data_IF_396722172096
#
_entry.id   IF_396722172096
#
_cell.length_a   1.000
_cell.length_b   1.000
_cell.length_c   1.000
_cell.angle_alpha   90.00
_cell.angle_beta   90.00
_cell.angle_gamma   90.00
#
_symmetry.space_group_name_H-M   'P 1'
#
loop_
_entity.id
_entity.type
_entity.pdbx_description
1 polymer ?
#
# COMPACT_ATOMS: atom_id res chain seq x y z
N UNK A 1 3.15 -7.93 11.34
CA UNK A 1 4.11 -7.10 10.92
C UNK A 1 4.01 -6.10 10.60
N UNK A 2 4.53 -4.80 10.61
CA UNK A 2 5.14 -4.20 10.07
C UNK A 2 6.06 -3.53 8.95
N UNK A 3 5.41 -2.67 8.29
CA UNK A 3 6.42 -2.33 7.00
C UNK A 3 7.66 -1.82 7.61
N UNK A 4 8.82 -2.57 7.24
CA UNK A 4 9.80 -1.71 7.26
C UNK A 4 10.66 -0.49 7.41
N UNK A 5 10.84 0.82 8.33
CA UNK A 5 10.61 2.33 8.20
C UNK A 5 11.45 2.47 7.30
N UNK A 6 12.90 1.93 7.20
CA UNK A 6 13.74 2.15 6.25
C UNK A 6 13.45 2.19 4.64
N UNK A 7 12.82 1.18 4.27
CA UNK A 7 12.03 1.37 2.83
C UNK A 7 11.06 1.98 2.88
N UNK A 8 10.15 2.64 3.92
CA UNK A 8 9.34 3.90 3.78
C UNK A 8 10.42 5.20 3.57
N UNK A 9 11.05 5.31 4.95
CA UNK A 9 11.92 6.39 4.29
C UNK A 9 13.07 6.38 3.21
N UNK A 10 13.31 5.89 2.84
CA UNK A 10 13.70 6.04 1.64
C UNK A 10 12.90 6.34 0.46
N UNK A 11 11.60 6.01 0.65
CA UNK A 11 10.88 5.94 -0.95
C UNK A 11 10.29 7.42 -0.44
N UNK A 12 9.87 7.81 0.95
CA UNK A 12 9.77 9.39 0.93
C UNK A 12 10.94 10.77 0.62
N UNK A 13 12.04 9.85 1.81
CA UNK A 13 12.92 10.91 0.87
C UNK A 13 13.57 11.27 -0.50
N UNK A 14 13.31 10.03 -1.60
CA UNK A 14 13.18 10.06 -3.14
C UNK A 14 12.15 11.11 -3.37
N UNK A 15 11.32 11.07 -3.46
CA UNK A 15 10.28 11.52 -3.82
C UNK A 15 9.74 13.11 -2.47
N UNK A 16 9.95 13.37 -2.10
CA UNK A 16 10.42 14.71 -0.99
C UNK A 16 11.78 15.71 -0.94
N UNK A 17 12.09 15.19 -2.04
CA UNK A 17 13.36 16.38 -2.90
C UNK A 17 14.15 16.64 -1.68
N UNK A 18 14.61 15.53 -1.04
CA UNK A 18 15.51 15.43 0.31
C UNK A 18 15.30 16.08 1.45
N UNK A 19 14.02 16.21 1.98
CA UNK A 19 13.43 16.81 2.98
C UNK A 19 13.61 15.66 4.12
N UNK A 20 14.23 16.44 5.39
CA UNK A 20 14.14 15.17 6.58
C UNK A 20 12.78 15.11 6.90
N UNK A 21 12.64 13.74 7.39
CA UNK A 21 11.51 12.77 7.41
C UNK A 21 11.63 12.88 9.16
N UNK A 22 11.16 13.16 10.09
CA UNK A 22 10.76 13.11 11.22
C UNK A 22 10.57 11.81 11.61
N UNK A 23 10.52 10.90 12.89
CA UNK A 23 10.69 9.94 13.24
C UNK A 23 9.03 10.03 13.60
N UNK A 24 8.18 10.43 14.05
CA UNK A 24 6.47 10.53 14.04
C UNK A 24 5.87 10.37 12.64
N UNK A 25 6.56 11.61 11.87
CA UNK A 25 6.04 11.67 10.63
C UNK A 25 6.55 9.95 9.83
N UNK A 26 7.46 9.34 9.94
CA UNK A 26 7.90 8.07 9.35
C UNK A 26 6.64 7.24 9.58
N UNK A 27 6.61 6.66 11.56
CA UNK A 27 5.24 6.56 11.76
C UNK A 27 4.19 6.32 10.93
N UNK A 28 3.49 7.50 11.11
CA UNK A 28 2.25 8.21 10.02
C UNK A 28 2.56 7.41 8.57
N UNK A 29 3.25 7.80 8.21
CA UNK A 29 3.63 7.04 6.60
C UNK A 29 3.93 5.47 6.67
N UNK A 30 4.09 4.74 7.33
CA UNK A 30 4.14 3.47 7.37
C UNK A 30 2.61 2.97 7.99
N UNK A 31 1.65 3.16 8.62
CA UNK A 31 0.48 3.50 9.03
C UNK A 31 -0.47 3.82 7.55
N UNK A 32 -0.04 4.70 6.78
CA UNK A 32 -0.80 5.49 5.88
C UNK A 32 -0.90 3.89 4.63
N UNK A 33 0.45 3.76 4.77
CA UNK A 33 1.04 3.16 3.13
C UNK A 33 0.62 1.53 3.79
N UNK A 34 0.65 1.01 4.81
CA UNK A 34 -0.61 -0.41 5.80
C UNK A 34 -1.61 -0.48 5.37
N UNK A 35 -2.22 1.07 5.85
CA UNK A 35 -3.82 1.40 5.34
C UNK A 35 -4.24 1.04 4.36
N UNK A 36 -3.47 1.81 3.12
CA UNK A 36 -3.67 1.70 1.71
C UNK A 36 -3.43 0.16 1.50
N UNK A 37 -2.25 -0.69 1.99
CA UNK A 37 -2.17 -1.90 1.35
C UNK A 37 -3.58 -2.68 1.69
N UNK A 38 -4.05 -2.48 2.81
CA UNK A 38 -5.33 -3.25 3.49
C UNK A 38 -6.51 -3.00 2.58
N UNK A 39 -6.16 -1.87 1.95
CA UNK A 39 -7.67 -1.20 1.41
C UNK A 39 -7.43 -2.17 0.03
N UNK A 40 -6.26 -2.32 -0.59
CA UNK A 40 -6.46 -2.32 -2.11
C UNK A 40 -6.35 -3.86 -1.91
N UNK A 41 -5.87 -4.64 -1.18
CA UNK A 41 -6.16 -6.44 -0.65
C UNK A 41 -7.58 -6.61 -0.45
N UNK A 42 -8.26 -5.94 -0.06
CA UNK A 42 -9.91 -6.00 0.54
C UNK A 42 -10.64 -6.03 -1.27
N UNK A 43 -10.17 -4.91 -1.79
CA UNK A 43 -10.78 -4.99 -3.47
C UNK A 43 -10.66 -5.86 -4.12
N UNK A 44 -9.10 -6.34 -3.98
CA UNK A 44 -8.56 -7.24 -5.47
C UNK A 44 -9.16 -8.53 -4.95
N UNK A 45 -9.24 -9.11 -3.49
CA UNK A 45 -10.00 -10.24 -2.65
C UNK A 45 -11.51 -10.39 -3.24
N UNK A 46 -12.26 -9.36 -3.41
CA UNK A 46 -13.40 -9.22 -3.69
C UNK A 46 -13.87 -9.57 -5.41
N UNK A 47 -12.58 -8.82 -6.25
CA UNK A 47 -12.35 -9.37 -7.71
C UNK A 47 -12.34 -10.48 -7.89
N UNK A 48 -11.13 -11.22 -6.82
CA UNK A 48 -10.81 -12.52 -7.13
C UNK A 48 -11.93 -13.70 -7.13
N UNK A 49 -12.73 -13.07 -5.89
CA UNK A 49 -13.89 -14.14 -5.00
C UNK A 49 -15.32 -14.04 -6.27
N UNK A 50 -15.31 -12.86 -7.29
CA UNK A 50 -16.22 -12.80 -7.96
C UNK A 50 -16.23 -13.70 -9.30
N UNK A 51 -14.38 -13.79 -9.42
CA UNK A 51 -14.10 -14.73 -10.36
C UNK A 51 -13.75 -16.13 -9.72
N UNK A 52 -14.35 -16.84 -8.80
CA UNK A 52 -14.22 -18.03 -7.89
C UNK A 52 -12.58 -18.61 -8.21
N UNK A 53 -11.63 -17.58 -8.27
CA UNK A 53 -10.64 -17.75 -8.22
C UNK A 53 -10.16 -17.67 -6.83
N UNK A 54 -8.85 -18.74 -5.81
CA UNK A 54 -8.20 -18.19 -4.87
C UNK A 54 -7.03 -17.64 -4.61
N UNK A 55 -6.89 -17.37 -5.96
CA UNK A 55 -5.14 -16.34 -6.36
C UNK A 55 -5.39 -15.19 -6.57
N UNK A 56 -4.86 -13.87 -6.26
CA UNK A 56 -5.07 -13.11 -6.89
C UNK A 56 -3.96 -12.72 -7.80
N UNK A 57 -4.61 -11.99 -8.89
CA UNK A 57 -3.88 -11.99 -9.89
C UNK A 57 -3.90 -10.90 -10.29
N UNK A 58 -2.82 -10.23 -11.42
CA UNK A 58 -2.45 -8.43 -11.71
C UNK A 58 -3.71 -7.64 -12.19
N UNK A 59 -4.83 -8.25 -12.53
CA UNK A 59 -6.00 -7.70 -12.86
C UNK A 59 -6.87 -7.30 -12.25
N UNK A 60 -6.85 -8.02 -10.85
CA UNK A 60 -7.42 -7.53 -9.41
C UNK A 60 -6.74 -6.74 -8.80
N UNK A 61 -5.53 -6.77 -8.87
CA UNK A 61 -5.02 -5.28 -8.01
C UNK A 61 -4.61 -3.99 -9.39
N UNK A 62 -4.99 -4.24 -10.24
CA UNK A 62 -5.46 -2.94 -11.35
C UNK A 62 -6.93 -2.40 -11.04
N UNK A 63 -7.67 -3.62 -10.93
CA UNK A 63 -8.99 -3.42 -10.67
C UNK A 63 -9.51 -2.48 -9.27
N UNK A 64 -8.56 -3.24 -8.38
CA UNK A 64 -8.69 -2.83 -6.93
C UNK A 64 -7.78 -1.05 -6.83
N UNK A 65 -6.75 -1.10 -7.25
CA UNK A 65 -6.04 0.19 -7.51
C UNK A 65 -7.05 1.28 -7.64
N UNK A 66 -8.37 1.04 -8.83
CA UNK A 66 -8.90 2.42 -9.73
C UNK A 66 -9.93 2.52 -8.92
N UNK A 67 -10.04 1.71 -7.63
CA UNK A 67 -11.53 1.36 -6.80
C UNK A 67 -10.95 2.20 -5.28
N UNK A 68 -9.57 1.77 -4.98
CA UNK A 68 -9.15 2.38 -3.75
C UNK A 68 -8.51 3.68 -3.86
N UNK A 69 -7.73 4.83 -4.76
CA UNK A 69 -7.17 5.45 -5.07
C UNK A 69 -6.11 5.68 -4.43
#
# INVERSE_FOLDING_TARGET
MSLPKAVVKRVLSEHAGGMRVSGPALEKAVQAAEEYLARLARAANQSAEDNKRKTLMDADIASARSQVG
#
